data_IF_759536562782
#
_entry.id   IF_759536562782
#
_cell.length_a   1.000
_cell.length_b   1.000
_cell.length_c   1.000
_cell.angle_alpha   90.00
_cell.angle_beta   90.00
_cell.angle_gamma   90.00
#
_symmetry.space_group_name_H-M   'P 1'
#
loop_
_entity.id
_entity.type
_entity.pdbx_description
1 polymer ?
#
# COMPACT_ATOMS: atom_id res chain seq x y z
N UNK A 1 16.13 -6.43 -18.13
CA UNK A 1 16.46 -7.05 -17.29
C UNK A 1 15.55 -7.65 -16.00
N UNK A 2 15.29 -8.74 -15.60
CA UNK A 2 14.34 -9.03 -14.41
C UNK A 2 15.30 -9.08 -13.28
N UNK A 3 16.33 -9.10 -13.73
CA UNK A 3 17.50 -9.09 -12.11
C UNK A 3 18.40 -8.00 -12.12
N UNK A 4 18.76 -7.34 -10.96
CA UNK A 4 19.87 -6.78 -10.63
C UNK A 4 20.99 -7.78 -11.00
N UNK A 5 20.58 -9.08 -10.97
CA UNK A 5 22.13 -9.92 -10.69
C UNK A 5 22.39 -9.99 -12.71
N UNK A 6 21.28 -9.54 -13.51
CA UNK A 6 21.67 -8.93 -14.83
C UNK A 6 22.76 -7.95 -15.14
N UNK A 7 22.71 -7.30 -14.12
CA UNK A 7 24.15 -6.04 -14.11
C UNK A 7 25.34 -6.38 -14.28
N UNK A 8 25.96 -6.45 -15.43
CA UNK A 8 27.71 -6.56 -15.38
C UNK A 8 28.23 -6.10 -14.24
N UNK A 9 28.06 -4.57 -14.23
CA UNK A 9 28.60 -3.15 -13.65
C UNK A 9 28.30 -3.48 -12.20
N UNK A 10 28.89 -4.04 -11.24
CA UNK A 10 28.30 -3.70 -9.78
C UNK A 10 29.78 -3.72 -9.08
N UNK A 11 30.25 -2.11 -9.11
CA UNK A 11 31.99 -2.16 -8.63
C UNK A 11 31.45 -1.79 -6.95
N UNK A 12 30.73 -2.12 -6.26
CA UNK A 12 30.02 -1.83 -4.91
C UNK A 12 29.79 -3.81 -4.54
N UNK A 13 29.55 -4.13 -5.44
CA UNK A 13 28.97 -5.42 -4.53
C UNK A 13 27.78 -5.28 -4.12
N UNK A 14 27.03 -4.54 -4.41
CA UNK A 14 25.83 -4.56 -3.87
C UNK A 14 24.76 -5.60 -4.55
N UNK A 15 24.63 -5.83 -5.70
CA UNK A 15 23.79 -6.81 -6.21
C UNK A 15 24.34 -8.74 -5.57
N UNK A 16 25.74 -9.03 -5.00
CA UNK A 16 26.42 -9.72 -4.42
C UNK A 16 25.48 -10.23 -3.04
N UNK A 17 25.89 -9.08 -2.52
CA UNK A 17 24.42 -8.86 -1.44
C UNK A 17 23.05 -9.10 -1.39
N UNK A 18 22.70 -8.58 -2.36
CA UNK A 18 21.13 -8.47 -2.54
C UNK A 18 20.93 -10.61 -2.68
N UNK A 19 21.79 -10.43 -3.91
CA UNK A 19 21.32 -11.80 -4.43
C UNK A 19 21.63 -13.50 -3.28
N UNK A 20 22.72 -12.71 -2.33
CA UNK A 20 22.54 -13.59 -1.31
C UNK A 20 21.92 -13.68 0.10
N UNK A 21 20.90 -12.67 0.23
CA UNK A 21 19.60 -11.90 0.91
C UNK A 21 18.72 -12.29 0.65
N UNK A 22 18.41 -12.95 -0.88
CA UNK A 22 17.22 -13.43 -1.47
C UNK A 22 17.39 -14.84 -1.74
N UNK A 23 18.30 -15.77 -0.95
CA UNK A 23 18.46 -16.93 -0.83
C UNK A 23 18.03 -17.39 0.71
N UNK A 24 17.83 -16.20 1.40
CA UNK A 24 16.87 -16.61 2.85
C UNK A 24 15.45 -16.44 2.13
N UNK A 25 14.37 -17.48 2.98
CA UNK A 25 12.82 -17.06 2.19
C UNK A 25 12.48 -16.22 3.09
N UNK A 26 13.20 -15.78 4.22
CA UNK A 26 11.85 -14.73 4.71
C UNK A 26 12.26 -13.26 4.16
N UNK A 27 13.85 -13.35 3.88
CA UNK A 27 14.07 -12.11 3.04
C UNK A 27 13.35 -12.00 1.29
N UNK A 28 13.24 -13.11 1.09
CA UNK A 28 12.61 -12.91 -0.48
C UNK A 28 11.36 -12.84 -0.11
N UNK A 29 10.58 -13.18 0.99
CA UNK A 29 9.07 -12.70 1.13
C UNK A 29 9.23 -11.60 1.14
N UNK A 30 9.67 -11.09 2.39
CA UNK A 30 9.69 -9.34 2.78
C UNK A 30 10.23 -8.33 1.11
N UNK A 31 11.30 -8.68 0.82
CA UNK A 31 11.01 -8.15 -0.65
C UNK A 31 10.07 -8.40 -1.87
N UNK A 32 9.77 -9.26 -1.84
CA UNK A 32 8.62 -9.59 -3.23
C UNK A 32 7.15 -8.45 -2.26
N UNK A 33 6.81 -8.87 -0.95
CA UNK A 33 5.65 -8.09 -0.37
C UNK A 33 5.67 -6.54 -0.51
N UNK A 34 6.77 -5.96 -0.51
CA UNK A 34 7.67 -4.76 -0.53
C UNK A 34 7.48 -4.04 -1.41
N UNK A 35 7.62 -4.52 -2.97
CA UNK A 35 7.39 -4.16 -3.72
C UNK A 35 5.95 -3.60 -3.83
N UNK A 36 5.07 -4.89 -3.79
CA UNK A 36 3.56 -4.65 -3.49
C UNK A 36 2.80 -3.78 -2.99
N UNK A 37 3.61 -3.83 -1.34
CA UNK A 37 2.87 -2.44 -0.72
C UNK A 37 3.28 -1.20 -1.24
N UNK A 38 4.69 -0.84 -1.68
CA UNK A 38 4.84 0.65 -2.24
C UNK A 38 4.19 0.64 -3.88
N UNK A 39 3.31 -0.05 -4.34
CA UNK A 39 2.63 0.32 -4.99
C UNK A 39 1.03 0.54 -4.81
N UNK A 40 0.77 -0.13 -3.47
CA UNK A 40 -0.48 0.05 -2.98
C UNK A 40 -0.59 1.40 -2.33
N UNK A 41 0.57 2.50 -1.88
CA UNK A 41 0.77 3.10 -1.48
C UNK A 41 1.84 4.58 -1.93
N UNK A 42 2.89 4.77 -1.41
CA UNK A 42 3.63 5.64 -2.16
C UNK A 42 3.90 5.67 -3.83
N UNK A 43 4.24 4.85 -4.86
CA UNK A 43 4.05 4.31 -5.87
C UNK A 43 2.93 4.48 -6.89
N UNK A 44 1.76 4.92 -6.03
CA UNK A 44 0.86 4.84 -6.88
C UNK A 44 1.11 6.15 -8.34
N UNK A 45 0.76 5.84 -9.32
CA UNK A 45 0.96 6.70 -10.47
C UNK A 45 0.47 8.13 -10.01
N UNK A 46 -0.60 8.19 -9.37
CA UNK A 46 -1.07 9.81 -9.25
C UNK A 46 -0.54 10.37 -8.23
N UNK A 47 0.31 9.80 -7.45
CA UNK A 47 0.97 10.52 -6.01
C UNK A 47 2.10 10.27 -6.70
N UNK A 48 2.87 9.81 -7.38
CA UNK A 48 4.53 10.14 -7.75
C UNK A 48 4.29 11.21 -9.02
N UNK A 49 3.15 11.45 -9.66
CA UNK A 49 2.90 12.58 -10.90
C UNK A 49 2.89 13.93 -9.77
N UNK A 50 1.99 14.18 -9.37
CA UNK A 50 1.59 14.99 -8.05
C UNK A 50 2.71 15.41 -7.59
N UNK A 51 3.60 14.55 -6.69
CA UNK A 51 4.86 14.82 -6.23
C UNK A 51 5.73 15.35 -7.32
N UNK A 52 6.17 15.03 -8.27
CA UNK A 52 7.13 15.61 -9.64
C UNK A 52 6.19 16.98 -10.02
N UNK A 53 4.74 17.18 -10.32
CA UNK A 53 4.68 18.36 -10.25
C UNK A 53 4.78 19.51 -9.66
N UNK A 54 4.92 18.98 -8.45
CA UNK A 54 4.92 19.71 -7.24
C UNK A 54 6.59 20.13 -7.18
N UNK A 55 7.01 19.53 -7.50
CA UNK A 55 8.90 19.78 -7.53
C UNK A 55 8.75 20.64 -8.92
N UNK A 56 8.83 20.36 -9.65
CA UNK A 56 8.52 20.98 -11.55
C UNK A 56 8.08 22.53 -10.95
N UNK A 57 7.12 22.92 -10.53
CA UNK A 57 6.03 24.21 -10.05
C UNK A 57 7.37 25.05 -9.36
N UNK A 58 8.20 24.00 -8.26
CA UNK A 58 8.82 24.55 -7.25
C UNK A 58 10.21 25.41 -7.78
N UNK A 59 10.60 24.62 -9.12
CA UNK A 59 11.74 24.82 -9.48
C UNK A 59 11.50 25.51 -10.89
N UNK A 60 10.23 25.48 -11.52
CA UNK A 60 9.89 26.49 -12.75
C UNK A 60 10.43 27.92 -12.55
N UNK A 61 10.01 28.97 -11.74
CA UNK A 61 10.45 30.36 -11.50
C UNK A 61 12.15 30.45 -11.66
N UNK A 62 12.77 29.78 -11.16
CA UNK A 62 14.41 29.93 -11.22
C UNK A 62 15.18 29.10 -12.53
N UNK A 63 14.52 28.46 -13.26
CA UNK A 63 14.97 28.07 -14.44
C UNK A 63 15.82 29.35 -15.38
N UNK A 64 14.74 30.21 -15.42
CA UNK A 64 15.47 31.47 -16.79
C UNK A 64 16.83 31.77 -15.77
N UNK A 65 17.04 31.92 -14.89
CA UNK A 65 18.13 32.38 -14.20
C UNK A 65 19.66 31.26 -13.97
N UNK A 66 18.61 30.08 -14.15
CA UNK A 66 19.74 28.42 -14.30
C UNK A 66 20.54 28.80 -15.54
N UNK A 67 18.95 28.79 -16.51
CA UNK A 67 19.53 28.80 -18.02
C UNK A 67 20.72 29.54 -18.35
N UNK A 68 20.39 31.11 -17.92
CA UNK A 68 21.67 32.31 -18.19
C UNK A 68 22.50 31.90 -17.78
N UNK A 69 23.01 31.20 -16.37
CA UNK A 69 24.12 30.87 -16.11
C UNK A 69 25.15 30.01 -16.31
N UNK A 70 24.27 28.53 -16.39
CA UNK A 70 24.90 27.78 -17.03
C UNK A 70 24.59 26.70 -17.50
N UNK A 71 23.83 27.59 -18.96
CA UNK A 71 23.27 27.34 -20.04
C UNK A 71 22.27 25.98 -20.51
N UNK A 72 21.76 25.71 -21.62
CA UNK A 72 20.77 25.06 -21.34
C UNK A 72 19.64 25.56 -22.24
N UNK A 73 18.04 24.91 -22.44
CA UNK A 73 17.12 25.09 -22.90
C UNK A 73 16.09 24.82 -22.00
N UNK A 74 15.13 25.89 -21.94
CA UNK A 74 13.54 25.91 -20.59
C UNK A 74 12.86 24.70 -21.90
N UNK A 75 12.73 24.17 -22.84
CA UNK A 75 12.36 23.25 -23.64
C UNK A 75 12.80 22.14 -23.77
N UNK A 76 14.10 21.78 -24.28
CA UNK A 76 14.75 20.82 -23.35
C UNK A 76 14.49 20.19 -22.26
N UNK A 77 14.57 21.26 -20.86
CA UNK A 77 14.28 20.68 -19.75
C UNK A 77 12.40 20.28 -19.69
N UNK A 78 11.72 20.94 -20.27
CA UNK A 78 10.12 20.71 -19.91
C UNK A 78 10.10 19.14 -20.98
N UNK A 79 10.93 19.00 -21.71
CA UNK A 79 10.98 17.98 -22.38
C UNK A 79 11.63 16.35 -21.69
N UNK A 80 12.52 16.53 -20.62
CA UNK A 80 12.95 15.61 -19.79
C UNK A 80 12.38 15.14 -18.64
N UNK A 81 11.81 16.52 -18.38
CA UNK A 81 10.35 16.23 -17.28
C UNK A 81 9.63 15.17 -17.33
N UNK A 82 8.99 15.77 -18.64
CA UNK A 82 7.79 14.82 -19.53
C UNK A 82 8.49 13.31 -19.79
N UNK A 83 9.70 13.28 -20.43
CA UNK A 83 10.41 11.57 -20.11
C UNK A 83 10.58 10.86 -18.57
N UNK A 84 11.05 11.66 -17.56
CA UNK A 84 9.99 11.56 -16.38
C UNK A 84 8.89 10.74 -16.10
N UNK A 85 7.92 11.73 -16.68
CA UNK A 85 6.38 11.71 -16.30
C UNK A 85 5.69 10.18 -16.64
N UNK A 86 6.39 9.83 -18.19
CA UNK A 86 6.28 8.46 -18.77
C UNK A 86 6.72 7.61 -18.57
N UNK A 87 8.46 7.51 -18.02
CA UNK A 87 8.65 6.69 -16.96
C UNK A 87 7.67 6.21 -15.90
N UNK A 88 7.42 7.39 -14.98
CA UNK A 88 6.92 6.88 -14.09
C UNK A 88 5.53 5.61 -14.28
N UNK A 89 4.83 6.38 -15.80
CA UNK A 89 3.51 5.56 -16.22
C UNK A 89 3.86 4.38 -16.53
N UNK A 90 5.24 4.21 -17.28
CA UNK A 90 5.10 3.05 -17.96
C UNK A 90 5.76 1.67 -16.88
N UNK A 91 6.54 2.42 -15.92
CA UNK A 91 7.08 1.66 -14.87
C UNK A 91 5.76 1.15 -14.12
N UNK A 92 5.27 1.67 -13.43
CA UNK A 92 4.05 1.75 -12.29
C UNK A 92 3.25 0.27 -13.02
N UNK A 93 2.66 0.59 -14.27
CA UNK A 93 2.22 -0.25 -15.26
C UNK A 93 3.09 -1.91 -15.54
N UNK A 94 4.44 -1.79 -15.67
CA UNK A 94 5.42 -2.81 -16.00
C UNK A 94 5.18 -3.38 -14.64
N UNK A 95 5.73 -2.97 -13.68
CA UNK A 95 6.55 -3.73 -12.31
C UNK A 95 5.78 -5.08 -12.24
N UNK A 96 4.18 -4.29 -11.55
CA UNK A 96 3.68 -6.48 -11.39
C UNK A 96 4.25 -7.17 -12.09
N UNK A 97 3.31 -7.43 -13.73
CA UNK A 97 4.10 -8.53 -14.67
C UNK A 97 5.46 -8.62 -14.30
N UNK A 98 6.14 -7.66 -14.69
CA UNK A 98 7.43 -7.67 -14.56
C UNK A 98 8.28 -8.74 -13.38
N UNK A 99 7.34 -8.46 -12.11
CA UNK A 99 7.70 -9.27 -11.02
C UNK A 99 7.12 -10.98 -11.03
N UNK A 100 6.11 -10.79 -11.65
CA UNK A 100 5.51 -12.62 -12.12
C UNK A 100 6.90 -12.90 -12.98
N UNK A 101 6.95 -12.55 -13.98
CA UNK A 101 7.95 -13.31 -15.02
C UNK A 101 9.43 -13.25 -14.15
N UNK A 102 9.82 -12.23 -13.68
CA UNK A 102 11.06 -12.82 -12.88
C UNK A 102 11.12 -13.67 -11.21
N UNK A 103 9.93 -13.61 -10.66
CA UNK A 103 10.29 -14.62 -9.22
C UNK A 103 9.21 -15.99 -9.58
N UNK A 104 8.73 -16.09 -10.83
CA UNK A 104 7.64 -16.79 -10.94
C UNK A 104 6.45 -16.91 -9.64
N UNK A 105 5.96 -15.80 -10.26
CA UNK A 105 4.68 -15.39 -9.37
C UNK A 105 3.76 -15.47 -10.06
N UNK A 106 2.72 -15.64 -9.01
CA UNK A 106 1.47 -15.37 -9.78
C UNK A 106 0.67 -13.72 -9.54
N UNK A 107 -0.97 -13.93 -10.51
CA UNK A 107 -1.20 -13.01 -10.28
C UNK A 107 -0.66 -11.53 -10.72
N UNK A 108 -0.62 -10.55 -10.60
CA UNK A 108 -1.80 -9.82 -9.02
C UNK A 108 -2.51 -10.15 -8.90
N UNK A 109 -3.14 -10.35 -7.94
CA UNK A 109 -4.84 -10.62 -7.56
C UNK A 109 -5.44 -9.25 -6.86
N UNK A 110 -6.58 -9.13 -6.98
CA UNK A 110 -6.90 -8.11 -5.54
C UNK A 110 -7.26 -8.31 -4.13
N UNK A 111 -6.91 -7.69 -3.20
CA UNK A 111 -7.09 -7.79 -2.20
C UNK A 111 -8.39 -6.15 -1.80
N UNK A 112 -9.70 -7.32 -1.18
CA UNK A 112 -10.19 -6.02 -0.85
C UNK A 112 -10.17 -5.75 0.78
N UNK A 113 -10.20 -5.68 1.54
CA UNK A 113 -10.56 -5.34 2.89
C UNK A 113 -11.76 -4.38 3.02
N UNK A 114 -12.38 -5.04 4.37
CA UNK A 114 -13.44 -4.00 5.14
C UNK A 114 -13.34 -4.24 6.63
N UNK A 115 -13.97 -3.13 7.42
CA UNK A 115 -14.76 -3.30 8.72
C UNK A 115 -16.03 -2.86 9.29
N UNK A 116 -16.35 -3.60 10.07
CA UNK A 116 -17.58 -3.60 9.99
C UNK A 116 -18.08 -3.63 11.65
N UNK A 117 -18.16 -2.87 12.23
CA UNK A 117 -18.89 -1.69 11.76
C UNK A 117 -18.01 -0.40 11.43
N UNK A 118 -18.37 0.38 10.26
CA UNK A 118 -17.48 1.50 9.74
C UNK A 118 -16.56 2.22 10.75
N UNK A 119 -15.46 2.19 10.28
CA UNK A 119 -14.38 3.15 11.22
C UNK A 119 -13.88 2.27 12.48
N UNK A 120 -14.25 1.01 12.44
CA UNK A 120 -13.69 0.53 13.96
C UNK A 120 -12.50 0.55 14.41
N UNK A 121 -11.81 0.27 12.94
CA UNK A 121 -10.03 0.09 13.17
C UNK A 121 -9.35 0.29 11.86
N UNK A 122 -8.09 0.45 11.92
CA UNK A 122 -7.14 0.65 10.88
C UNK A 122 -6.58 -0.74 11.07
N UNK A 123 -6.02 -0.98 9.39
CA UNK A 123 -5.60 -2.64 9.70
C UNK A 123 -4.15 -2.18 8.63
N UNK A 124 -3.52 -3.15 9.56
CA UNK A 124 -2.06 -3.55 8.50
C UNK A 124 -1.69 -4.29 7.62
N UNK A 125 -0.98 -4.16 6.79
CA UNK A 125 -1.16 -5.11 5.77
C UNK A 125 0.49 -4.94 5.12
N UNK A 126 1.35 -6.33 5.56
CA UNK A 126 2.77 -6.44 5.76
C UNK A 126 2.90 -4.95 6.20
N UNK A 127 3.69 -4.06 5.52
CA UNK A 127 4.27 -3.03 5.95
C UNK A 127 3.61 -2.04 5.51
N UNK A 128 2.50 -1.94 5.22
CA UNK A 128 1.84 -0.31 5.46
C UNK A 128 0.70 -0.69 6.29
N UNK A 129 0.21 0.94 6.56
CA UNK A 129 -1.03 0.62 7.49
C UNK A 129 -2.23 1.35 7.06
N UNK A 130 -3.23 1.14 6.81
CA UNK A 130 -4.07 1.43 5.89
C UNK A 130 -5.51 2.00 6.87
N UNK A 131 -5.37 3.11 7.31
CA UNK A 131 -6.18 4.42 8.09
C UNK A 131 -7.58 3.93 8.15
N UNK A 132 -8.31 3.96 9.29
CA UNK A 132 -9.80 3.61 9.61
C UNK A 132 -10.72 4.47 8.40
N UNK A 133 -10.12 5.34 7.90
CA UNK A 133 -11.12 6.62 7.25
C UNK A 133 -10.98 5.93 5.65
N UNK A 134 -9.45 5.26 5.33
CA UNK A 134 -9.31 4.48 4.09
C UNK A 134 -10.19 3.07 3.79
N UNK A 135 -10.85 3.15 4.95
CA UNK A 135 -11.79 1.58 4.66
C UNK A 135 -13.18 1.83 4.48
N UNK A 136 -13.59 1.06 3.05
CA UNK A 136 -13.07 0.41 2.37
C UNK A 136 -11.72 0.39 1.43
N UNK A 137 -10.82 -0.73 1.85
CA UNK A 137 -9.27 -0.61 0.68
C UNK A 137 -9.66 -1.42 -0.03
N UNK A 138 -8.70 -1.59 -1.33
CA UNK A 138 -8.39 -2.26 -2.33
C UNK A 138 -6.98 -2.20 -2.18
N UNK A 139 -6.02 -3.23 -2.63
CA UNK A 139 -5.01 -3.45 -3.56
C UNK A 139 -4.58 -4.23 -4.27
N UNK A 140 -3.40 -4.49 -4.38
CA UNK A 140 -2.87 -5.90 -5.46
C UNK A 140 -1.80 -6.41 -4.74
N UNK A 141 -1.80 -8.22 -4.53
CA UNK A 141 -0.67 -8.35 -4.16
C UNK A 141 -0.40 -9.97 -4.60
N UNK A 142 1.00 -10.40 -5.21
CA UNK A 142 1.01 -11.18 -6.16
C UNK A 142 0.66 -12.71 -5.34
N UNK A 143 0.43 -13.67 -5.75
CA UNK A 143 0.35 -15.32 -5.39
C UNK A 143 2.05 -15.97 -5.00
N UNK A 144 1.72 -16.71 -4.27
CA UNK A 144 2.88 -17.65 -4.28
C UNK A 144 3.89 -17.26 -2.93
N UNK A 145 3.42 -15.81 -2.42
CA UNK A 145 3.96 -15.26 -1.29
C UNK A 145 3.23 -15.03 -0.27
N UNK A 146 3.61 -15.34 1.24
CA UNK A 146 2.28 -14.87 2.31
C UNK A 146 2.24 -13.53 2.25
N UNK A 147 0.85 -13.21 2.93
CA UNK A 147 0.80 -11.21 3.23
C UNK A 147 -0.01 -11.70 4.35
N UNK A 148 0.60 -10.91 5.64
CA UNK A 148 0.52 -10.90 6.79
C UNK A 148 -0.90 -9.32 7.14
N UNK A 149 -1.60 -9.42 7.72
CA UNK A 149 -2.86 -8.58 8.26
C UNK A 149 -2.29 -8.69 9.63
N UNK A 150 -3.41 -7.30 9.99
CA UNK A 150 -2.63 -7.53 11.39
C UNK A 150 -4.32 -6.01 12.08
N UNK A 151 -5.24 -6.16 12.89
CA UNK A 151 -6.50 -5.47 13.10
C UNK A 151 -5.47 -4.21 14.13
N UNK A 152 -5.28 -3.25 14.07
CA UNK A 152 -4.31 -2.17 15.10
C UNK A 152 -4.95 -1.99 16.09
N UNK A 153 -6.48 -1.75 16.08
CA UNK A 153 -7.11 -1.24 16.94
C UNK A 153 -8.17 -2.59 17.76
N UNK A 154 -7.60 -3.15 18.32
CA UNK A 154 -8.13 -4.59 18.45
C UNK A 154 -9.24 -4.81 19.83
N UNK A 155 -9.54 -3.27 19.85
CA UNK A 155 -11.04 -3.62 20.86
C UNK A 155 -12.27 -3.69 20.32
N UNK A 156 -13.05 -4.45 20.91
CA UNK A 156 -14.04 -5.16 20.45
C UNK A 156 -13.78 -5.69 18.83
N UNK A 157 -12.49 -6.10 18.02
CA UNK A 157 -12.42 -7.43 17.66
C UNK A 157 -13.03 -8.29 17.60
N UNK A 158 -14.25 -8.79 16.81
CA UNK A 158 -14.74 -10.28 17.31
C UNK A 158 -14.07 -11.21 16.35
N UNK A 159 -14.07 -11.03 15.20
CA UNK A 159 -13.87 -12.30 14.33
C UNK A 159 -13.22 -11.81 12.59
N UNK A 160 -12.39 -12.43 11.48
CA UNK A 160 -12.69 -11.94 10.48
C UNK A 160 -13.40 -13.03 9.63
N UNK A 161 -13.94 -12.74 8.00
CA UNK A 161 -14.36 -14.01 7.37
C UNK A 161 -14.04 -12.94 5.58
N UNK A 162 -13.86 -13.93 4.83
CA UNK A 162 -13.56 -13.82 3.84
C UNK A 162 -13.79 -14.82 2.54
N UNK A 163 -13.45 -14.48 1.39
CA UNK A 163 -13.28 -16.00 0.56
C UNK A 163 -12.36 -16.71 0.28
N UNK A 164 -11.31 -16.54 1.64
CA UNK A 164 -10.13 -17.34 1.65
C UNK A 164 -10.90 -18.54 2.59
N UNK A 165 -10.49 -20.16 2.21
CA UNK A 165 -10.54 -21.11 3.18
C UNK A 165 -10.33 -21.12 4.67
N UNK A 166 -8.96 -20.78 5.01
CA UNK A 166 -8.16 -20.57 5.71
C UNK A 166 -8.92 -18.85 6.96
N UNK A 167 -10.04 -18.59 6.10
CA UNK A 167 -10.22 -17.10 6.65
C UNK A 167 -11.74 -17.29 6.78
N UNK A 168 -12.08 -18.01 7.34
CA UNK A 168 -14.05 -18.30 8.04
C UNK A 168 -14.67 -18.07 9.71
N UNK A 169 -14.72 -17.00 10.02
CA UNK A 169 -14.92 -16.97 11.72
C UNK A 169 -13.67 -16.87 12.03
N UNK A 170 -11.96 -16.35 11.65
CA UNK A 170 -11.32 -16.61 12.70
C UNK A 170 -11.20 -15.34 13.40
N UNK A 171 -10.76 -15.67 14.63
CA UNK A 171 -10.99 -15.06 15.91
C UNK A 171 -9.72 -14.13 16.10
N UNK A 172 -8.26 -14.80 15.69
CA UNK A 172 -7.47 -14.06 15.21
C UNK A 172 -7.32 -12.43 14.88
N UNK A 173 -6.89 -11.20 15.50
CA UNK A 173 -6.82 -10.33 15.17
C UNK A 173 -5.48 -10.41 14.03
N UNK A 174 -4.58 -11.13 13.68
CA UNK A 174 -3.18 -11.28 12.71
C UNK A 174 -4.09 -12.33 11.97
N UNK A 175 -3.45 -12.76 11.25
CA UNK A 175 -3.99 -13.21 9.61
C UNK A 175 -2.55 -13.45 8.96
N UNK A 176 -2.06 -14.33 8.70
CA UNK A 176 -1.41 -14.89 7.61
C UNK A 176 -1.97 -15.85 6.11
N UNK A 177 -1.98 -15.33 5.02
CA UNK A 177 -2.52 -16.02 3.87
C UNK A 177 -2.08 -15.62 2.77
N UNK A 178 -2.40 -16.95 1.64
CA UNK A 178 -1.58 -16.94 0.57
C UNK A 178 -3.10 -16.84 -0.58
N UNK A 179 -2.59 -15.77 -1.56
CA UNK A 179 -3.66 -15.31 -2.64
C UNK A 179 -3.55 -16.42 -3.59
N UNK A 180 -4.55 -16.57 -3.95
CA UNK A 180 -4.88 -18.26 -5.30
C UNK A 180 -5.60 -17.03 -6.03
N UNK A 181 -6.36 -16.11 -5.72
CA UNK A 181 -7.31 -15.56 -6.61
C UNK A 181 -7.96 -14.15 -6.00
N UNK A 182 -8.45 -13.65 -6.40
CA UNK A 182 -8.75 -12.55 -5.74
C UNK A 182 -9.88 -12.66 -4.69
N UNK A 183 -9.42 -11.80 -3.88
CA UNK A 183 -9.76 -12.11 -2.16
C UNK A 183 -10.43 -10.68 -1.32
N UNK A 184 -11.81 -11.24 -0.93
CA UNK A 184 -12.41 -9.93 0.12
C UNK A 184 -12.53 -9.93 1.62
N UNK A 185 -12.08 -9.56 2.29
CA UNK A 185 -12.36 -9.80 3.62
C UNK A 185 -13.03 -8.89 4.30
N UNK A 186 -13.75 -8.95 5.64
CA UNK A 186 -14.96 -8.13 6.37
C UNK A 186 -13.72 -8.41 7.69
N UNK A 187 -13.21 -7.66 8.83
CA UNK A 187 -13.22 -7.67 10.18
C UNK A 187 -14.27 -7.12 10.73
N UNK A 188 -15.00 -8.10 11.69
CA UNK A 188 -16.16 -7.69 12.58
C UNK A 188 -15.91 -7.05 13.64
N UNK A 189 -16.66 -6.05 14.39
CA UNK A 189 -15.81 -5.71 15.65
C UNK A 189 -17.36 -5.72 16.47
N UNK A 190 -17.48 -6.24 17.55
CA UNK A 190 -18.47 -5.71 18.47
C UNK A 190 -19.12 -4.37 18.89
N UNK A 191 -20.53 -4.06 18.72
CA UNK A 191 -20.60 -2.69 18.94
C UNK A 191 -19.88 -2.20 20.34
N UNK A 192 -19.59 -1.29 20.47
CA UNK A 192 -18.76 -0.53 21.76
C UNK A 192 -19.68 -0.59 22.24
N UNK A 193 -20.19 -1.35 23.75
CA UNK A 193 -20.97 -1.46 24.60
C UNK A 193 -21.12 -0.34 25.07
N UNK A 194 -22.10 0.46 24.97
CA UNK A 194 -22.36 2.38 24.88
C UNK A 194 -22.34 2.35 26.54
N UNK A 195 -21.57 2.67 27.39
CA UNK A 195 -21.48 2.59 28.77
C UNK A 195 -22.52 4.17 28.29
N UNK A 196 -23.58 4.07 27.72
CA UNK A 196 -24.57 5.38 27.35
C UNK A 196 -24.76 5.26 29.17
N UNK A 197 -24.63 6.99 29.35
CA UNK A 197 -25.15 7.48 30.27
C UNK A 197 -26.94 7.79 29.05
N UNK A 198 -27.24 6.48 29.59
CA UNK A 198 -29.15 6.57 28.94
C UNK A 198 -29.64 7.61 29.93
N UNK A 199 -30.01 8.70 29.27
CA UNK A 199 -30.87 9.94 29.89
C UNK A 199 -32.19 9.57 29.91
N UNK A 200 -32.62 8.40 30.77
CA UNK A 200 -34.00 7.90 31.15
C UNK A 200 -34.82 9.10 30.91
N UNK A 201 -34.53 10.33 31.26
CA UNK A 201 -35.36 10.67 32.21
C UNK A 201 -35.20 12.44 31.77
N UNK A 202 -35.64 13.13 31.34
CA UNK A 202 -35.02 14.73 31.72
C UNK A 202 -36.53 14.91 32.53
N UNK A 203 -36.38 15.17 33.97
CA UNK A 203 -37.46 15.97 34.59
C UNK A 203 -37.66 17.64 34.71
N UNK A 204 -38.59 17.69 33.31
CA UNK A 204 -38.94 19.38 33.19
C UNK A 204 -39.62 19.48 34.37
N UNK A 205 -39.29 20.28 35.06
CA UNK A 205 -39.88 20.44 36.47
C UNK A 205 -40.21 22.45 36.02
N UNK A 206 -41.83 21.91 35.25
CA UNK A 206 -42.80 23.36 35.03
C UNK A 206 -43.42 23.52 36.50
N UNK A 207 -42.65 24.72 37.07
CA UNK A 207 -43.17 25.29 38.43
C UNK A 207 -44.11 25.92 37.59
N UNK A 208 -45.59 25.82 37.70
CA UNK A 208 -46.52 26.61 37.44
C UNK A 208 -46.81 26.93 38.81
N UNK A 209 -47.06 28.37 39.26
CA UNK A 209 -47.85 28.78 39.95
C UNK A 209 -46.90 30.03 41.10
#
# INVERSE_FOLDING_TARGET
PCYPEEINDDPLGVIQILNKLTENSNFNQYYHTRYMDLLNSAFQEDQLISLLESIENSILPDMPQHIARWGGDIIEWQNNVSKIKNFIIDRVDFLPSGLNSCYNLTGPYELSINVQPYNSSSVKINSISIDKYSIPWTGKYHGGVSIEMEILDQNNFDYWIGSHPDIQNTFNPEVELRMFSDLSLIAYFLPDSASGLIINEINYNSSNE
#
